data_IF_415610714857
#
_entry.id   IF_415610714857
#
_cell.length_a   1.000
_cell.length_b   1.000
_cell.length_c   1.000
_cell.angle_alpha   90.00
_cell.angle_beta   90.00
_cell.angle_gamma   90.00
#
_symmetry.space_group_name_H-M   'P 1'
#
loop_
_entity.id
_entity.type
_entity.pdbx_description
1 polymer ?
#
# COMPACT_ATOMS: atom_id res chain seq x y z
N UNK A 1 -15.73 -3.42 -5.51
CA UNK A 1 -15.58 -3.38 -6.89
C UNK A 1 -15.01 -4.91 -7.05
N UNK A 2 -16.22 -5.78 -7.71
CA UNK A 2 -15.71 -6.84 -7.52
C UNK A 2 -15.01 -7.36 -8.55
N UNK A 3 -13.60 -8.42 -8.76
CA UNK A 3 -13.01 -8.83 -9.16
C UNK A 3 -13.58 -9.04 -10.83
N UNK A 4 -15.30 -9.51 -10.73
CA UNK A 4 -15.70 -9.83 -12.10
C UNK A 4 -16.43 -8.21 -12.66
N UNK A 5 -16.86 -7.34 -11.89
CA UNK A 5 -16.60 -5.85 -12.47
C UNK A 5 -15.14 -5.15 -13.47
N UNK A 6 -13.71 -5.65 -12.76
CA UNK A 6 -12.95 -5.52 -13.00
C UNK A 6 -12.24 -5.82 -14.77
N UNK A 7 -13.24 -7.26 -14.50
CA UNK A 7 -13.03 -8.00 -15.91
C UNK A 7 -13.50 -7.60 -16.73
N UNK A 8 -15.09 -7.42 -16.34
CA UNK A 8 -15.85 -6.27 -17.66
C UNK A 8 -15.09 -5.12 -17.72
N UNK A 9 -14.61 -4.36 -17.33
CA UNK A 9 -14.27 -3.17 -17.88
C UNK A 9 -13.08 -3.62 -18.50
N UNK A 10 -11.82 -4.35 -18.63
CA UNK A 10 -11.08 -5.20 -18.92
C UNK A 10 -11.55 -5.70 -20.26
N UNK A 11 -12.47 -6.17 -20.35
CA UNK A 11 -13.14 -7.02 -21.72
C UNK A 11 -14.10 -5.73 -22.64
N UNK A 12 -14.45 -4.53 -21.66
CA UNK A 12 -15.01 -3.67 -22.66
C UNK A 12 -13.92 -2.52 -23.01
N UNK A 13 -13.25 -2.82 -22.33
CA UNK A 13 -11.65 -1.83 -22.86
C UNK A 13 -10.53 -2.68 -23.96
N UNK A 14 -10.85 -3.33 -23.65
CA UNK A 14 -9.51 -4.44 -25.14
C UNK A 14 -10.51 -5.27 -25.76
N UNK A 15 -11.72 -5.02 -26.00
CA UNK A 15 -13.25 -6.39 -26.29
C UNK A 15 -13.26 -5.56 -28.20
N UNK A 16 -12.16 -4.30 -28.48
CA UNK A 16 -12.21 -3.74 -29.75
C UNK A 16 -10.83 -4.21 -30.30
N UNK A 17 -9.94 -5.03 -29.70
CA UNK A 17 -8.44 -5.45 -30.08
C UNK A 17 -8.36 -6.73 -30.50
N UNK A 18 -7.45 -7.01 -31.92
CA UNK A 18 -7.70 -7.93 -32.37
C UNK A 18 -6.66 -8.57 -31.78
N UNK A 19 -6.57 -10.30 -31.01
CA UNK A 19 -5.67 -11.22 -30.79
C UNK A 19 -4.56 -10.96 -30.59
N UNK A 20 -3.59 -10.44 -31.64
CA UNK A 20 -2.36 -9.74 -31.78
C UNK A 20 -2.19 -8.36 -30.83
N UNK A 21 -2.81 -7.51 -30.85
CA UNK A 21 -2.87 -6.08 -30.20
C UNK A 21 -2.87 -6.55 -28.60
N UNK A 22 -3.59 -7.70 -28.44
CA UNK A 22 -3.98 -8.33 -26.62
C UNK A 22 -2.95 -8.72 -26.32
N UNK A 23 -2.22 -9.57 -27.35
CA UNK A 23 -1.02 -10.31 -26.33
C UNK A 23 0.20 -9.06 -26.61
N UNK A 24 -0.14 -8.40 -27.38
CA UNK A 24 1.07 -7.20 -27.21
C UNK A 24 1.24 -6.40 -26.25
N UNK A 25 -0.38 -5.99 -25.60
CA UNK A 25 -0.71 -4.75 -24.07
C UNK A 25 -0.15 -6.05 -23.36
N UNK A 26 -0.80 -7.15 -23.02
CA UNK A 26 -0.06 -8.32 -22.08
C UNK A 26 1.31 -8.66 -21.76
N UNK A 27 2.11 -8.48 -22.74
CA UNK A 27 3.42 -8.76 -22.55
C UNK A 27 4.22 -7.04 -22.56
N UNK A 28 3.29 -5.88 -22.73
CA UNK A 28 3.88 -5.04 -22.41
C UNK A 28 4.04 -4.26 -20.81
N UNK A 29 2.48 -5.04 -20.25
CA UNK A 29 2.14 -5.20 -18.95
C UNK A 29 3.30 -5.85 -18.09
N UNK A 30 2.97 -6.68 -18.37
CA UNK A 30 3.97 -7.46 -17.83
C UNK A 30 5.82 -7.11 -17.37
N UNK A 31 6.07 -7.10 -19.04
CA UNK A 31 7.55 -6.23 -18.97
C UNK A 31 7.32 -5.22 -17.92
N UNK A 32 6.48 -3.61 -17.74
CA UNK A 32 6.56 -2.75 -16.61
C UNK A 32 5.87 -3.25 -15.69
N UNK A 33 5.47 -4.82 -14.75
CA UNK A 33 5.16 -5.26 -13.76
C UNK A 33 6.73 -5.54 -13.24
N UNK A 34 7.56 -6.12 -14.25
CA UNK A 34 8.84 -6.92 -14.04
C UNK A 34 10.10 -5.48 -13.70
N UNK A 35 9.51 -4.48 -14.64
CA UNK A 35 10.52 -3.00 -13.95
C UNK A 35 10.16 -2.79 -12.77
N UNK A 36 9.35 -2.67 -12.56
CA UNK A 36 8.32 -2.12 -11.25
C UNK A 36 8.79 -2.68 -9.95
N UNK A 37 8.54 -3.91 -10.13
CA UNK A 37 9.14 -5.03 -9.09
C UNK A 37 10.43 -5.32 -8.86
N UNK A 38 11.57 -5.34 -9.56
CA UNK A 38 12.44 -5.68 -9.42
C UNK A 38 13.13 -5.00 -8.18
N UNK A 39 13.95 -5.98 -7.57
CA UNK A 39 14.18 -6.21 -5.81
C UNK A 39 14.85 -4.81 -5.53
N UNK A 40 15.89 -4.52 -6.74
CA UNK A 40 16.57 -3.11 -6.14
C UNK A 40 15.73 -1.54 -6.58
N UNK A 41 14.62 -1.49 -7.03
CA UNK A 41 13.49 -0.64 -6.84
C UNK A 41 12.58 -0.63 -5.99
N UNK A 42 12.43 -1.76 -5.75
CA UNK A 42 11.66 -2.04 -4.23
C UNK A 42 12.34 -1.20 -3.03
N UNK A 43 13.75 -1.63 -3.06
CA UNK A 43 14.48 -1.26 -1.81
C UNK A 43 14.78 0.36 -2.53
N UNK A 44 15.04 0.65 -3.17
CA UNK A 44 15.26 2.33 -3.06
C UNK A 44 14.02 2.65 -2.90
N UNK A 45 12.70 2.46 -3.45
CA UNK A 45 11.27 3.19 -3.16
C UNK A 45 10.96 3.22 -1.25
N UNK A 46 11.46 1.80 -1.16
CA UNK A 46 11.17 1.84 0.45
C UNK A 46 12.15 2.69 0.89
N UNK A 47 13.46 3.06 0.47
CA UNK A 47 14.09 4.02 1.41
C UNK A 47 13.45 5.09 1.41
N UNK A 48 13.31 5.75 0.12
CA UNK A 48 12.70 7.01 -0.42
C UNK A 48 11.24 7.14 0.65
N UNK A 49 10.67 6.24 0.52
CA UNK A 49 9.17 6.74 1.44
C UNK A 49 9.20 6.62 2.57
N UNK A 50 10.68 5.70 3.44
CA UNK A 50 10.67 6.12 4.88
C UNK A 50 11.43 7.84 5.31
N UNK A 51 12.57 7.80 4.30
CA UNK A 51 13.26 9.00 4.33
C UNK A 51 12.31 10.62 4.33
N UNK A 52 11.39 10.32 3.37
CA UNK A 52 10.21 11.65 3.07
C UNK A 52 9.03 11.36 4.08
N UNK A 53 8.67 10.29 4.47
CA UNK A 53 7.65 10.47 5.26
C UNK A 53 8.13 11.07 6.83
N UNK A 54 9.67 10.73 7.36
CA UNK A 54 9.88 10.67 8.60
C UNK A 54 10.52 12.43 8.56
N UNK A 55 10.82 13.00 7.19
CA UNK A 55 11.02 14.54 6.86
C UNK A 55 9.97 14.98 7.24
N UNK A 56 8.95 14.80 6.74
CA UNK A 56 7.72 15.07 6.98
C UNK A 56 7.39 15.35 8.08
N UNK A 57 7.72 14.57 8.87
CA UNK A 57 6.58 14.25 10.55
C UNK A 57 7.43 15.40 11.08
N UNK A 58 8.53 15.33 10.78
CA UNK A 58 9.69 16.22 11.45
C UNK A 58 9.68 17.74 11.37
N UNK A 59 8.92 17.93 9.65
CA UNK A 59 8.65 19.29 9.46
C UNK A 59 7.33 19.69 10.17
N UNK A 60 6.92 18.69 10.02
CA UNK A 60 4.91 19.33 10.54
C UNK A 60 4.95 19.35 12.17
N UNK A 61 6.13 18.52 13.16
CA UNK A 61 6.41 19.15 14.29
C UNK A 61 6.61 20.84 14.54
N UNK A 62 7.38 21.37 13.56
CA UNK A 62 7.84 22.60 13.71
C UNK A 62 7.26 23.45 13.52
N UNK A 63 5.84 23.14 13.06
CA UNK A 63 4.78 24.38 12.50
C UNK A 63 3.55 23.83 13.39
N UNK A 64 3.28 22.77 14.40
CA UNK A 64 2.33 22.75 14.91
C UNK A 64 2.54 23.44 16.83
N UNK A 65 2.49 24.48 16.65
CA UNK A 65 2.32 24.94 18.11
C UNK A 65 1.24 24.59 19.40
N UNK A 66 0.92 24.14 19.91
CA UNK A 66 0.16 23.69 20.96
C UNK A 66 -0.29 25.44 21.22
N UNK A 67 -2.15 25.41 21.06
CA UNK A 67 -2.33 26.61 20.99
C UNK A 67 -3.19 26.57 22.24
N UNK A 68 -3.37 25.37 23.08
CA UNK A 68 -3.72 24.86 24.18
C UNK A 68 -2.75 24.13 25.20
N UNK A 69 -2.71 24.37 26.62
CA UNK A 69 -2.24 23.61 27.46
C UNK A 69 -2.69 21.97 27.53
N UNK A 70 -1.68 21.32 26.79
CA UNK A 70 -1.93 19.59 27.16
C UNK A 70 -3.06 19.46 25.59
N UNK A 71 -2.82 20.21 24.62
CA UNK A 71 -3.31 19.64 23.29
C UNK A 71 -2.20 18.96 22.58
N UNK A 72 -2.78 17.68 21.78
CA UNK A 72 -1.74 17.09 21.46
C UNK A 72 -1.12 17.68 19.88
N UNK A 73 -0.02 17.94 20.24
CA UNK A 73 0.75 18.32 18.69
C UNK A 73 1.14 17.17 17.90
N UNK A 74 1.07 16.21 18.31
CA UNK A 74 2.15 15.47 17.14
C UNK A 74 1.25 15.46 15.71
N UNK A 75 2.34 15.07 15.16
CA UNK A 75 1.67 15.34 13.03
C UNK A 75 0.97 14.20 13.40
N UNK A 76 -0.32 13.81 12.86
CA UNK A 76 -0.96 12.74 12.10
C UNK A 76 -1.10 12.48 10.82
N UNK A 77 -0.06 12.96 10.33
CA UNK A 77 0.25 13.02 8.46
C UNK A 77 -0.08 11.23 8.32
N UNK A 78 -0.94 11.57 7.30
CA UNK A 78 -1.01 9.82 6.80
C UNK A 78 -1.25 10.00 5.32
N UNK A 79 -0.76 8.54 4.93
CA UNK A 79 -0.09 8.37 3.61
C UNK A 79 -0.65 7.40 3.06
N UNK A 80 -1.24 7.22 2.31
CA UNK A 80 -1.39 6.12 1.60
C UNK A 80 -0.99 5.52 0.08
N UNK A 81 -0.17 4.79 0.00
CA UNK A 81 0.76 4.39 -0.93
C UNK A 81 -0.31 3.35 -2.12
N UNK A 82 -0.63 3.61 -3.21
CA UNK A 82 -1.06 2.46 -4.12
C UNK A 82 -0.16 2.05 -4.97
N UNK A 83 -0.12 0.46 -4.78
CA UNK A 83 0.93 -0.38 -5.79
C UNK A 83 -0.04 -0.61 -7.02
N UNK A 84 1.33 -1.02 -8.34
CA UNK A 84 0.71 -1.54 -9.56
C UNK A 84 -0.03 -3.06 -9.14
N UNK A 85 0.53 -3.77 -8.42
CA UNK A 85 0.06 -5.19 -8.50
C UNK A 85 0.07 -5.40 -6.62
N UNK A 86 -0.86 -6.56 -6.53
CA UNK A 86 -0.55 -6.69 -4.81
C UNK A 86 0.32 -7.34 -4.23
N UNK A 87 1.70 -7.93 -5.08
CA UNK A 87 2.78 -8.46 -4.97
C UNK A 87 3.69 -7.80 -4.76
N UNK A 88 3.69 -6.39 -5.89
CA UNK A 88 4.52 -5.41 -5.43
C UNK A 88 4.32 -4.76 -3.91
N UNK A 89 2.91 -4.59 -3.44
CA UNK A 89 2.45 -4.23 -2.39
C UNK A 89 3.24 -4.89 -1.12
N UNK A 90 3.48 -6.16 -1.61
CA UNK A 90 3.72 -6.84 -0.23
C UNK A 90 4.91 -6.88 -0.09
N UNK A 91 5.87 -6.46 -1.03
CA UNK A 91 6.98 -6.51 -1.29
C UNK A 91 7.69 -5.30 -0.93
N UNK A 92 6.51 -4.64 -0.79
CA UNK A 92 7.25 -2.96 -0.34
C UNK A 92 7.22 -3.14 1.27
N UNK A 93 5.82 -3.51 1.61
CA UNK A 93 5.43 -3.37 2.78
C UNK A 93 6.66 -4.21 3.63
N UNK A 94 7.27 -5.94 3.15
CA UNK A 94 8.33 -5.95 3.53
C UNK A 94 9.14 -5.59 4.16
N UNK A 95 9.91 -4.52 2.51
CA UNK A 95 11.16 -3.63 3.14
C UNK A 95 10.83 -2.53 3.63
N UNK A 96 10.27 -2.55 4.27
CA UNK A 96 9.23 -0.94 4.71
C UNK A 96 9.71 -1.42 6.08
N UNK A 97 9.09 -2.43 6.64
CA UNK A 97 9.19 -3.17 8.05
C UNK A 97 10.57 -3.64 8.43
N UNK A 98 11.26 -4.08 7.43
CA UNK A 98 12.65 -4.51 7.67
C UNK A 98 13.72 -3.10 7.72
N UNK A 99 13.20 -1.87 6.95
CA UNK A 99 13.70 -0.47 7.98
C UNK A 99 13.68 0.07 8.97
N UNK A 100 12.03 -0.53 9.28
CA UNK A 100 11.40 0.13 10.37
C UNK A 100 10.76 -0.85 11.24
N UNK A 101 10.89 -1.91 11.73
CA UNK A 101 10.77 -3.08 12.64
C UNK A 101 9.67 -2.40 13.41
N UNK A 102 9.45 -1.33 14.42
CA UNK A 102 8.77 -0.55 15.09
C UNK A 102 7.52 0.00 14.42
N UNK A 103 7.39 0.08 13.12
CA UNK A 103 6.43 0.10 12.73
C UNK A 103 5.40 -0.70 11.81
N UNK A 104 5.90 -2.26 12.37
CA UNK A 104 5.12 -3.32 12.09
C UNK A 104 4.15 -3.61 13.46
N UNK A 105 3.11 -4.25 13.04
CA UNK A 105 2.40 -5.30 14.31
C UNK A 105 1.15 -5.98 13.38
N UNK A 106 1.50 -7.19 14.35
CA UNK A 106 0.63 -8.56 13.55
C UNK A 106 -0.73 -8.01 14.04
N UNK A 107 -0.86 -7.40 14.96
CA UNK A 107 -2.10 -6.93 15.49
C UNK A 107 -3.05 -5.34 14.46
N UNK A 108 -4.28 -5.72 14.12
CA UNK A 108 -4.83 -4.65 13.05
C UNK A 108 -4.87 -3.77 13.51
N UNK A 109 -5.25 -3.58 14.88
CA UNK A 109 -5.64 -1.88 15.93
C UNK A 109 -4.07 -1.48 16.18
N UNK A 110 -2.97 -2.36 15.74
CA UNK A 110 -1.67 -1.56 15.95
C UNK A 110 -0.48 -1.36 14.79
N UNK A 111 0.35 -0.66 14.80
CA UNK A 111 1.42 -0.55 13.74
C UNK A 111 1.15 0.49 13.41
N UNK A 112 1.82 1.10 11.94
CA UNK A 112 1.68 2.64 11.51
C UNK A 112 1.57 2.41 10.08
N UNK A 113 2.26 0.96 9.87
CA UNK A 113 1.97 0.51 8.62
C UNK A 113 1.33 -0.64 8.60
N UNK A 114 0.02 -0.54 7.58
CA UNK A 114 -0.50 -1.61 7.18
C UNK A 114 -0.86 -2.24 5.55
N UNK A 115 -1.16 -3.21 5.02
CA UNK A 115 -1.30 -3.14 3.71
C UNK A 115 -2.96 -4.08 3.80
N UNK A 116 -3.37 -3.33 2.78
CA UNK A 116 -5.08 -3.68 2.12
C UNK A 116 -5.52 -3.78 0.99
N UNK A 117 -5.37 -5.19 0.84
CA UNK A 117 -6.01 -5.81 -0.75
C UNK A 117 -6.83 -6.78 -0.18
N UNK A 118 -7.54 -7.03 -1.46
CA UNK A 118 -8.28 -8.38 -1.42
C UNK A 118 -7.58 -9.79 -2.14
N UNK A 119 -7.96 -10.68 -1.94
CA UNK A 119 -7.39 -12.09 -1.82
C UNK A 119 -7.81 -13.41 -1.85
N UNK A 120 -7.42 -14.15 -1.68
CA UNK A 120 -7.77 -15.93 -1.39
C UNK A 120 -6.56 -16.58 -0.97
N UNK A 121 -7.23 -17.02 0.36
CA UNK A 121 -6.34 -18.21 1.30
C UNK A 121 -5.04 -19.29 0.14
N UNK A 122 -5.46 -19.46 -1.08
CA UNK A 122 -4.66 -19.98 -2.32
C UNK A 122 -3.42 -18.90 -3.37
N UNK A 123 -3.77 -17.67 -2.80
CA UNK A 123 -2.58 -16.84 -2.91
C UNK A 123 -1.07 -17.39 -2.11
N UNK A 124 -0.16 -16.94 -3.85
CA UNK A 124 1.34 -17.12 -2.92
C UNK A 124 1.71 -16.35 -2.18
N UNK A 125 2.84 -16.98 -1.40
CA UNK A 125 3.34 -15.80 -0.72
C UNK A 125 4.57 -14.58 -1.57
N UNK A 126 4.30 -13.51 -1.02
CA UNK A 126 4.06 -12.64 0.03
C UNK A 126 2.70 -12.71 0.69
N UNK A 127 1.81 -12.85 -1.25
CA UNK A 127 0.43 -11.78 -0.64
C UNK A 127 -0.78 -12.50 0.05
N UNK A 128 -0.28 -14.25 0.31
CA UNK A 128 -1.05 -14.80 1.44
C UNK A 128 -1.04 -14.24 2.47
N UNK A 129 -0.16 -13.62 3.16
CA UNK A 129 0.29 -13.54 4.27
C UNK A 129 -0.79 -12.12 4.78
N UNK A 130 -1.00 -11.24 3.90
CA UNK A 130 -1.46 -9.95 4.18
C UNK A 130 -3.01 -10.19 3.86
N UNK A 131 -3.70 -11.45 3.15
CA UNK A 131 -4.85 -11.57 3.05
C UNK A 131 -5.96 -11.65 3.88
N UNK A 132 -6.81 -11.21 4.33
CA UNK A 132 -7.68 -10.21 5.17
C UNK A 132 -9.08 -10.55 4.95
N UNK A 133 -9.94 -11.38 5.59
CA UNK A 133 -11.61 -10.89 5.46
C UNK A 133 -11.78 -9.34 5.56
N UNK A 134 -13.18 -9.40 4.93
CA UNK A 134 -13.23 -7.93 4.07
C UNK A 134 -13.52 -6.92 6.01
N UNK A 135 -14.31 -7.52 6.97
CA UNK A 135 -14.68 -6.99 8.03
C UNK A 135 -12.87 -6.69 8.62
N UNK A 136 -12.23 -6.80 8.82
CA UNK A 136 -10.85 -6.55 9.15
C UNK A 136 -9.99 -5.28 8.02
N UNK A 137 -10.35 -5.86 6.95
CA UNK A 137 -9.66 -4.77 5.94
C UNK A 137 -10.37 -3.47 6.32
N UNK A 138 -11.80 -3.51 6.46
CA UNK A 138 -12.88 -2.17 7.15
C UNK A 138 -12.28 -1.50 8.39
N UNK A 139 -11.57 -2.64 9.16
CA UNK A 139 -11.42 -1.78 10.61
C UNK A 139 -10.30 -1.09 10.30
N UNK A 140 -8.97 -1.61 9.24
CA UNK A 140 -7.99 -1.28 9.20
C UNK A 140 -7.93 0.29 8.18
N UNK A 141 -9.24 0.34 7.42
CA UNK A 141 -9.49 1.49 6.88
C UNK A 141 -9.83 2.80 7.58
N UNK A 142 -10.61 2.15 8.74
CA UNK A 142 -11.12 3.00 9.38
C UNK A 142 -9.68 3.95 10.67
N UNK A 143 -9.45 3.14 10.97
CA UNK A 143 -7.81 3.81 11.48
C UNK A 143 -7.18 4.95 10.74
N UNK A 144 -7.39 4.30 9.16
CA UNK A 144 -6.51 5.35 8.08
C UNK A 144 -7.36 6.73 8.21
N UNK A 145 -8.96 6.57 8.19
CA UNK A 145 -9.79 7.50 8.32
C UNK A 145 -9.81 8.70 9.95
N UNK A 146 -9.12 8.15 10.79
CA UNK A 146 -9.15 8.55 12.24
C UNK A 146 -8.08 9.68 12.65
N UNK A 147 -8.14 10.47 12.38
CA UNK A 147 -7.16 11.41 12.94
C UNK A 147 -6.22 11.46 14.01
N UNK A 148 -6.32 10.37 14.96
CA UNK A 148 -6.39 10.02 16.30
C UNK A 148 -5.63 9.08 16.33
N UNK A 149 -5.62 8.25 15.35
CA UNK A 149 -4.67 6.63 14.84
C UNK A 149 -3.80 7.07 14.18
N UNK A 150 -2.22 6.59 15.08
CA UNK A 150 -0.64 6.54 14.34
C UNK A 150 -0.99 5.56 12.94
N UNK A 151 -1.85 5.18 12.26
CA UNK A 151 -1.91 4.66 10.99
C UNK A 151 -1.81 5.66 10.31
#
# INVERSE_FOLDING_TARGET
MSVEKLDELADEQTGGLDDEARERVERTVAKLNAIYGAPERIDALARDIVEQWERRRETMTEFLVPTEPGENTEPHGKALIVCATREICARLYTRIVELRPDWHSDQDDRGLVKVVYSGSPSDPEPIRSHVRRDSRNKAIKNRLRDVDDDL
#
